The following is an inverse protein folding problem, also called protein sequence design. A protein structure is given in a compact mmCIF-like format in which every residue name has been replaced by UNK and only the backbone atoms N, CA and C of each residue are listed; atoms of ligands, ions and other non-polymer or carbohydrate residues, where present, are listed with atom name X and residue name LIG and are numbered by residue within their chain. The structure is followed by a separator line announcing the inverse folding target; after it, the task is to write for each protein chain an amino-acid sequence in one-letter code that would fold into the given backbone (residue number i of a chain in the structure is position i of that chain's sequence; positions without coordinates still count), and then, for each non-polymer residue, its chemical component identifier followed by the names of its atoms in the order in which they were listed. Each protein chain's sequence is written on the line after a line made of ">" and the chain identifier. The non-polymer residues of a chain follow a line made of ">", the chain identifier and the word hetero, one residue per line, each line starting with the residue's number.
data_IF_975139576288
#
_entry.id   IF_975139576288
#
_cell.length_a   1.000
_cell.length_b   1.000
_cell.length_c   1.000
_cell.angle_alpha   90.00
_cell.angle_beta   90.00
_cell.angle_gamma   90.00
#
_symmetry.space_group_name_H-M   'P 1'
#
loop_
_entity.id
_entity.type
_entity.pdbx_description
1 polymer ?
#
# COMPACT_ATOMS: atom_id res chain seq x y z
N UNK A 1 3.30 1.54 14.99
CA UNK A 1 3.42 2.92 14.75
C UNK A 1 4.36 3.24 13.83
N UNK A 2 4.70 3.49 12.62
CA UNK A 2 5.47 3.77 11.82
C UNK A 2 5.75 4.99 11.15
N UNK A 3 6.65 6.26 11.70
CA UNK A 3 6.53 7.25 11.22
C UNK A 3 5.94 8.18 10.39
N UNK A 4 4.67 8.77 11.17
CA UNK A 4 4.16 9.85 10.73
C UNK A 4 5.03 11.04 10.66
N UNK A 5 6.08 10.62 11.57
CA UNK A 5 6.81 12.12 11.80
C UNK A 5 8.21 12.66 10.87
N UNK A 6 8.78 11.15 9.97
CA UNK A 6 9.71 11.37 9.90
C UNK A 6 9.92 12.43 8.59
N UNK A 7 8.82 12.92 7.79
CA UNK A 7 8.36 14.19 6.75
C UNK A 7 8.83 15.05 7.19
N UNK A 8 7.80 15.42 8.91
CA UNK A 8 7.98 16.52 9.68
C UNK A 8 9.30 16.70 10.26
N UNK A 9 10.53 15.71 10.56
CA UNK A 9 11.45 16.20 10.98
C UNK A 9 12.39 16.77 9.98
N UNK A 10 12.08 15.63 8.37
CA UNK A 10 12.78 16.17 6.97
C UNK A 10 12.44 17.79 6.26
N UNK A 11 11.87 18.10 6.78
CA UNK A 11 11.49 19.19 6.57
C UNK A 11 12.05 20.00 6.89
N UNK A 12 12.43 20.21 8.74
CA UNK A 12 12.95 21.32 9.25
C UNK A 12 14.31 21.36 9.23
N UNK A 13 14.68 20.23 8.16
CA UNK A 13 16.08 21.09 7.77
C UNK A 13 16.67 21.75 6.86
N UNK A 14 17.22 22.74 6.70
CA UNK A 14 17.45 23.73 5.46
C UNK A 14 17.88 22.79 4.44
N UNK A 15 16.68 22.88 3.50
CA UNK A 15 16.53 22.24 2.18
C UNK A 15 16.36 22.94 0.93
N UNK A 16 16.99 23.25 -0.48
CA UNK A 16 16.86 23.84 -0.94
C UNK A 16 15.22 23.68 -1.63
N UNK A 17 14.92 24.89 -1.86
CA UNK A 17 13.15 25.02 -2.67
C UNK A 17 12.72 23.65 -3.25
N UNK A 18 13.37 23.30 -4.07
CA UNK A 18 13.31 22.57 -5.49
C UNK A 18 13.02 21.13 -4.73
N UNK A 19 14.60 20.94 -4.40
CA UNK A 19 13.99 19.45 -3.57
C UNK A 19 13.37 19.06 -2.14
N UNK A 20 12.72 19.80 -1.75
CA UNK A 20 11.37 20.47 -0.52
C UNK A 20 10.15 20.27 -1.62
N UNK A 21 9.75 20.53 -2.83
CA UNK A 21 8.97 20.09 -3.49
C UNK A 21 8.74 18.67 -4.23
N UNK A 22 10.13 18.05 -4.73
CA UNK A 22 10.46 16.83 -5.01
C UNK A 22 10.19 16.19 -3.82
N UNK A 23 10.67 16.22 -2.44
CA UNK A 23 10.46 15.12 -2.00
C UNK A 23 9.10 15.42 -1.00
N UNK A 24 8.01 16.21 -0.78
CA UNK A 24 6.94 16.27 -1.02
C UNK A 24 5.92 15.16 -1.85
N UNK A 25 6.30 15.76 -3.10
CA UNK A 25 5.74 14.89 -4.13
C UNK A 25 5.87 13.47 -4.01
N UNK A 26 7.26 13.21 -3.91
CA UNK A 26 7.40 11.45 -3.29
C UNK A 26 6.49 11.27 -1.93
N UNK A 27 6.73 11.85 -1.02
CA UNK A 27 5.79 11.70 0.11
C UNK A 27 4.49 11.43 -0.22
N UNK A 28 3.88 12.08 -0.83
CA UNK A 28 2.35 11.86 -0.89
C UNK A 28 2.54 10.44 -2.29
N UNK A 29 3.39 10.80 -3.14
CA UNK A 29 2.81 9.33 -3.87
C UNK A 29 2.83 8.01 -2.93
N UNK A 30 4.06 7.82 -2.05
CA UNK A 30 3.91 6.74 -1.55
C UNK A 30 3.05 6.86 -0.52
N UNK A 31 2.84 7.89 0.50
CA UNK A 31 1.39 7.90 1.24
C UNK A 31 0.26 7.39 0.37
N UNK A 32 -0.44 7.72 -0.46
CA UNK A 32 -1.71 7.36 -1.94
C UNK A 32 -1.13 6.08 -2.02
N UNK A 33 -0.01 5.47 -2.41
CA UNK A 33 0.07 3.61 -2.89
C UNK A 33 0.13 3.16 -1.18
N UNK A 34 0.56 3.34 -0.16
CA UNK A 34 0.32 2.64 1.13
C UNK A 34 -1.24 2.68 1.13
N UNK A 35 -1.90 4.05 0.82
CA UNK A 35 -3.68 3.31 1.35
C UNK A 35 -4.30 2.80 0.14
N UNK A 36 -3.67 2.67 -0.86
CA UNK A 36 -4.35 1.95 -2.27
C UNK A 36 -4.10 0.58 -2.30
N UNK A 37 -2.38 0.45 -1.47
CA UNK A 37 -2.19 -1.03 -1.50
C UNK A 37 -3.19 -1.54 -0.25
N UNK A 38 -3.16 -0.90 1.24
CA UNK A 38 -4.04 -1.65 2.54
C UNK A 38 -5.72 -1.38 1.55
N UNK A 39 -6.23 -0.66 1.14
CA UNK A 39 -7.61 -1.26 0.45
C UNK A 39 -8.08 -1.96 -0.41
N UNK A 40 -6.90 -1.99 -1.40
CA UNK A 40 -6.94 -3.51 -2.21
C UNK A 40 -6.64 -4.57 -1.41
N UNK A 41 -5.89 -5.01 -0.87
CA UNK A 41 -5.47 -5.75 0.17
C UNK A 41 -6.92 -6.34 1.13
N UNK A 42 -7.63 -5.34 1.84
CA UNK A 42 -8.59 -5.02 2.37
C UNK A 42 -9.71 -6.15 1.63
N UNK A 43 -9.76 -5.41 0.46
CA UNK A 43 -10.94 -6.00 -0.10
C UNK A 43 -10.71 -7.68 -0.49
N UNK A 44 -9.23 -7.96 -0.76
CA UNK A 44 -9.31 -9.32 -1.46
C UNK A 44 -9.75 -10.33 -0.70
N UNK A 45 -8.99 -9.90 0.78
CA UNK A 45 -9.15 -10.37 2.05
C UNK A 45 -10.37 -10.85 2.56
N UNK A 46 -11.22 -9.81 2.41
CA UNK A 46 -12.83 -9.85 2.54
C UNK A 46 -13.62 -11.12 1.36
N UNK A 47 -13.14 -11.21 0.37
CA UNK A 47 -13.81 -11.83 -0.89
C UNK A 47 -13.04 -13.36 -0.54
N UNK A 48 -11.89 -13.45 -0.30
CA UNK A 48 -11.07 -14.84 0.35
C UNK A 48 -11.86 -15.35 1.20
N UNK A 49 -12.48 -14.80 2.32
CA UNK A 49 -13.28 -14.52 4.09
C UNK A 49 -14.53 -15.55 2.96
N UNK A 50 -14.88 -14.44 1.88
CA UNK A 50 -16.32 -15.27 1.59
C UNK A 50 -16.25 -15.89 0.61
N UNK A 51 -15.24 -16.51 0.21
CA UNK A 51 -15.17 -17.87 -0.69
C UNK A 51 -14.65 -19.11 0.26
N UNK A 52 -14.16 -18.97 1.63
CA UNK A 52 -14.49 -20.10 2.26
C UNK A 52 -15.76 -20.58 2.52
N UNK A 53 -16.50 -18.79 3.31
CA UNK A 53 -17.74 -19.16 3.96
C UNK A 53 -18.93 -20.46 2.50
N UNK A 54 -18.70 -19.40 1.51
CA UNK A 54 -19.34 -20.38 0.32
C UNK A 54 -18.38 -21.51 -0.05
N UNK A 55 -17.26 -22.73 0.13
CA UNK A 55 -16.78 -23.74 -0.04
C UNK A 55 -16.24 -22.99 -1.20
N UNK A 56 -16.53 -22.41 -1.66
CA UNK A 56 -15.77 -22.01 -3.34
C UNK A 56 -14.24 -22.56 -3.73
N UNK A 57 -13.52 -23.46 -3.29
CA UNK A 57 -12.40 -23.49 -3.46
C UNK A 57 -11.55 -22.89 -4.67
N UNK A 58 -12.27 -22.92 -5.72
CA UNK A 58 -11.87 -22.45 -7.10
C UNK A 58 -11.50 -20.58 -6.78
N UNK A 59 -12.39 -20.10 -6.51
CA UNK A 59 -12.47 -18.77 -6.50
C UNK A 59 -11.28 -18.33 -5.27
N UNK A 60 -11.80 -19.07 -4.00
CA UNK A 60 -10.69 -18.82 -3.27
C UNK A 60 -8.87 -19.18 -3.67
N UNK A 61 -8.65 -20.26 -4.36
CA UNK A 61 -7.59 -20.01 -5.13
C UNK A 61 -7.13 -19.06 -6.05
N UNK A 62 -8.12 -18.43 -6.77
CA UNK A 62 -7.79 -17.28 -8.11
C UNK A 62 -7.58 -16.33 -7.18
N UNK A 63 -8.25 -15.74 -5.69
CA UNK A 63 -8.05 -14.53 -4.98
C UNK A 63 -6.80 -14.69 -4.24
N UNK A 64 -6.26 -15.76 -3.68
CA UNK A 64 -5.30 -15.74 -2.98
C UNK A 64 -4.13 -15.29 -3.86
N UNK A 65 -4.01 -15.99 -5.35
CA UNK A 65 -2.98 -15.70 -6.07
C UNK A 65 -3.37 -14.26 -6.60
N UNK A 66 -4.18 -13.94 -6.49
CA UNK A 66 -4.23 -12.22 -6.94
C UNK A 66 -3.64 -11.43 -5.52
N UNK A 67 -3.72 -11.68 -4.50
CA UNK A 67 -3.18 -11.30 -3.21
C UNK A 67 -1.73 -11.34 -2.86
N UNK A 68 -1.33 -12.45 -3.92
CA UNK A 68 0.04 -13.00 -3.96
C UNK A 68 1.11 -11.75 -5.05
N UNK A 69 0.40 -11.49 -5.96
CA UNK A 69 0.37 -10.56 -6.94
C UNK A 69 0.32 -9.68 -6.65
N UNK A 70 -0.62 -8.68 -5.72
CA UNK A 70 -0.75 -7.74 -5.15
C UNK A 70 0.12 -7.10 -4.30
N UNK A 71 0.69 -8.61 -3.61
CA UNK A 71 1.61 -7.47 -2.23
C UNK A 71 3.50 -7.75 -3.41
N UNK A 72 3.57 -8.35 -4.24
CA UNK A 72 4.59 -8.63 -4.99
C UNK A 72 5.07 -6.82 -5.64
N UNK A 73 3.46 -6.54 -6.60
CA UNK A 73 3.29 -5.07 -7.05
C UNK A 73 4.04 -4.22 -5.98
N UNK A 74 3.74 -4.37 -5.22
CA UNK A 74 3.80 -2.90 -3.60
C UNK A 74 5.39 -3.48 -3.20
N UNK A 75 5.69 -4.92 -2.96
CA UNK A 75 6.97 -5.19 -2.67
C UNK A 75 8.25 -5.02 -3.54
N UNK A 76 7.76 -4.20 -4.80
CA UNK A 76 8.98 -4.07 -5.93
C UNK A 76 8.78 -2.57 -6.20
N UNK A 77 7.57 -1.85 -5.48
CA UNK A 77 7.59 -0.49 -5.81
C UNK A 77 8.62 0.53 -4.44
#
# INVERSE_FOLDING_TARGET
>A
MENNNYFAEMMKSPMPRELEKTAVSEFISSFLNDILYKKEKAQLMEKIDQSLDNRDRSTFLTLSDELKRLEKKYQAS
#
